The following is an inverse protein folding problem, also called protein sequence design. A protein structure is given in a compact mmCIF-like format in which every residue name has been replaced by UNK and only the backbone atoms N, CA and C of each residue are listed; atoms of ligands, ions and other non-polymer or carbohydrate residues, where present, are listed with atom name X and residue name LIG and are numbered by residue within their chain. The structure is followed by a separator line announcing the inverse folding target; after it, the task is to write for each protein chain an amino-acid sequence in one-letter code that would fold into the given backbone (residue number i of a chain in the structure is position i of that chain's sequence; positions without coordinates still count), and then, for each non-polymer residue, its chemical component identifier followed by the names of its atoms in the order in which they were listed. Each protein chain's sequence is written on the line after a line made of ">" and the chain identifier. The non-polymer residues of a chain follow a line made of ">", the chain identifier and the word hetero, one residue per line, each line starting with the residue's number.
data_IF_482165008916
#
_entry.id   IF_482165008916
#
_cell.length_a   1.000
_cell.length_b   1.000
_cell.length_c   1.000
_cell.angle_alpha   90.00
_cell.angle_beta   90.00
_cell.angle_gamma   90.00
#
_symmetry.space_group_name_H-M   'P 1'
#
loop_
_entity.id
_entity.type
_entity.pdbx_description
1 polymer ?
#
# COMPACT_ATOMS: atom_id res chain seq x y z
N UNK A 1 1.20 14.98 -39.22
CA UNK A 1 2.31 14.30 -38.88
C UNK A 1 2.75 14.15 -37.86
N UNK A 2 2.14 13.10 -36.98
CA UNK A 2 2.09 12.93 -35.57
C UNK A 2 2.75 12.03 -35.34
N UNK A 3 4.19 12.02 -34.50
CA UNK A 3 5.01 11.18 -34.20
C UNK A 3 4.78 10.91 -32.76
N UNK A 4 3.69 10.17 -32.70
CA UNK A 4 3.49 9.79 -30.87
C UNK A 4 4.74 9.06 -30.92
N UNK A 5 5.73 9.85 -29.96
CA UNK A 5 6.93 8.82 -29.75
C UNK A 5 7.03 8.10 -28.37
N UNK A 6 7.34 6.81 -28.53
CA UNK A 6 7.82 5.93 -27.38
C UNK A 6 7.08 6.40 -25.41
N UNK A 7 5.97 6.39 -25.65
CA UNK A 7 5.76 6.59 -23.96
C UNK A 7 6.65 5.86 -23.06
N UNK A 8 7.19 6.07 -22.73
CA UNK A 8 8.37 5.14 -21.50
C UNK A 8 7.41 4.22 -21.03
N UNK A 9 8.69 2.73 -21.59
CA UNK A 9 8.50 1.62 -21.12
C UNK A 9 8.52 1.70 -19.46
N UNK A 10 7.93 2.26 -18.59
CA UNK A 10 7.98 2.02 -17.17
C UNK A 10 8.48 0.27 -16.89
N UNK A 11 9.86 0.12 -16.78
CA UNK A 11 10.53 -0.68 -16.33
C UNK A 11 11.20 -1.16 -17.18
N UNK A 12 12.88 -0.92 -16.91
CA UNK A 12 14.22 -1.89 -16.96
C UNK A 12 13.92 -3.52 -17.97
N UNK A 13 13.95 -3.31 -19.04
CA UNK A 13 14.51 -5.20 -19.52
C UNK A 13 13.53 -5.26 -20.50
N UNK A 14 12.35 -4.71 -20.63
CA UNK A 14 11.41 -5.47 -21.78
C UNK A 14 12.05 -4.63 -22.88
N UNK A 15 12.55 -3.89 -22.87
CA UNK A 15 13.16 -2.72 -24.02
C UNK A 15 13.56 -2.89 -25.45
N UNK A 16 13.60 -4.59 -25.70
CA UNK A 16 14.18 -4.96 -27.05
C UNK A 16 13.32 -6.02 -27.69
N UNK A 17 12.49 -5.98 -27.26
CA UNK A 17 11.52 -7.33 -27.78
C UNK A 17 10.03 -7.02 -27.89
N UNK A 18 9.67 -6.58 -28.75
CA UNK A 18 8.14 -6.39 -28.71
C UNK A 18 7.60 -4.65 -28.20
N UNK A 19 7.30 -3.71 -29.57
CA UNK A 19 6.69 -2.71 -29.08
C UNK A 19 5.15 -3.09 -28.56
N UNK A 20 4.46 -4.23 -28.12
CA UNK A 20 3.53 -4.64 -28.10
C UNK A 20 3.11 -4.77 -26.48
N UNK A 21 3.87 -4.69 -25.22
CA UNK A 21 3.74 -5.79 -24.36
C UNK A 21 3.95 -4.13 -23.18
N UNK A 22 2.92 -4.43 -22.26
CA UNK A 22 3.01 -3.24 -20.84
C UNK A 22 3.60 -3.86 -20.36
N UNK A 23 4.60 -2.80 -19.24
CA UNK A 23 5.46 -3.22 -17.99
C UNK A 23 4.61 -4.31 -17.12
N UNK A 24 5.87 -5.05 -16.90
CA UNK A 24 5.51 -6.27 -15.83
C UNK A 24 4.72 -5.60 -14.31
N UNK A 25 5.32 -4.48 -14.13
CA UNK A 25 4.98 -3.59 -12.99
C UNK A 25 4.44 -2.68 -13.62
N UNK A 26 2.40 -2.33 -13.23
CA UNK A 26 2.48 -1.10 -13.30
C UNK A 26 1.90 -0.27 -11.96
N UNK A 27 2.10 1.14 -12.15
CA UNK A 27 2.29 2.17 -11.38
C UNK A 27 1.52 1.74 -9.99
N UNK A 28 0.16 1.18 -10.31
CA UNK A 28 -0.84 1.10 -9.05
C UNK A 28 -0.27 -0.56 -8.27
N UNK A 29 0.50 -1.18 -8.72
CA UNK A 29 0.92 -2.93 -8.24
C UNK A 29 2.41 -2.46 -7.56
N UNK A 30 2.92 -1.56 -8.36
CA UNK A 30 4.87 -1.65 -7.93
C UNK A 30 4.78 -0.84 -6.82
N UNK A 31 4.03 -0.08 -6.14
CA UNK A 31 4.30 0.73 -4.51
C UNK A 31 4.18 -0.58 -3.39
N UNK A 32 4.56 0.10 -2.44
CA UNK A 32 4.91 -0.32 -0.97
C UNK A 32 3.09 -0.64 -0.53
N UNK A 33 2.73 -1.50 -0.33
CA UNK A 33 1.32 -1.47 0.47
C UNK A 33 1.37 -0.99 1.58
N UNK A 34 0.73 0.09 2.01
CA UNK A 34 0.30 0.56 3.61
C UNK A 34 -0.71 0.14 4.33
N UNK A 35 -0.42 0.21 5.28
CA UNK A 35 -1.83 0.18 6.31
C UNK A 35 -1.70 1.76 7.28
N UNK A 36 -3.09 2.07 7.66
CA UNK A 36 -2.97 3.13 8.41
C UNK A 36 -3.07 2.88 10.45
N UNK A 37 -1.99 3.74 10.61
CA UNK A 37 -1.77 3.92 12.50
C UNK A 37 -1.02 2.45 13.01
N UNK A 38 0.11 3.13 13.44
CA UNK A 38 1.04 2.36 14.31
C UNK A 38 0.99 1.39 14.92
N UNK A 39 -0.41 1.28 16.03
CA UNK A 39 -1.08 0.60 16.38
C UNK A 39 -1.95 -0.75 15.91
N UNK A 40 -2.18 -0.69 14.49
CA UNK A 40 -3.00 -1.52 13.54
C UNK A 40 -1.51 -1.89 12.83
N UNK A 41 -0.31 -1.62 12.29
CA UNK A 41 0.51 -2.43 11.93
C UNK A 41 1.85 -3.05 12.75
N UNK A 42 1.60 -2.56 14.33
CA UNK A 42 2.07 -3.24 14.94
C UNK A 42 1.53 -5.00 15.33
N UNK A 43 0.02 -4.79 14.75
CA UNK A 43 -0.50 -6.22 15.19
C UNK A 43 -0.02 -6.77 13.55
N UNK A 44 0.81 -6.57 12.67
CA UNK A 44 0.60 -7.08 11.36
C UNK A 44 -0.29 -6.39 10.53
N UNK A 45 -1.15 -5.36 10.77
CA UNK A 45 -2.14 -5.10 10.30
C UNK A 45 -3.37 -5.80 10.37
N UNK A 46 -3.81 -6.39 11.65
CA UNK A 46 -4.97 -7.21 11.77
C UNK A 46 -5.60 -6.51 12.55
N UNK A 47 -6.43 -5.80 12.03
CA UNK A 47 -7.30 -4.70 12.81
C UNK A 47 -8.62 -4.47 12.10
N UNK A 48 -9.36 -5.28 11.37
CA UNK A 48 -10.98 -5.38 10.56
C UNK A 48 -11.41 -5.86 11.75
N UNK A 49 -11.13 -6.59 12.68
CA UNK A 49 -11.97 -7.21 14.13
C UNK A 49 -11.52 -6.09 15.22
N UNK A 50 -10.74 -5.30 15.18
CA UNK A 50 -10.55 -4.60 16.36
C UNK A 50 -10.78 -3.26 16.41
N UNK A 51 -10.27 -2.56 15.10
CA UNK A 51 -10.50 -1.22 14.25
C UNK A 51 -11.47 -0.20 15.72
N UNK A 52 -10.82 0.19 16.49
CA UNK A 52 -11.09 0.92 17.85
C UNK A 52 -10.28 2.05 18.03
N UNK A 53 -9.72 2.90 17.34
CA UNK A 53 -9.74 3.94 16.69
C UNK A 53 -9.47 5.22 15.36
N UNK A 54 -9.17 5.78 15.42
CA UNK A 54 -9.25 6.69 14.04
C UNK A 54 -8.71 5.92 13.20
N UNK A 55 -7.60 5.33 13.48
CA UNK A 55 -7.42 4.40 11.97
C UNK A 55 -8.17 2.92 11.02
N UNK A 56 -9.60 2.92 12.01
CA UNK A 56 -11.04 2.28 11.82
C UNK A 56 -11.37 3.30 10.32
N UNK A 57 -10.92 4.48 10.02
CA UNK A 57 -11.41 4.88 8.76
C UNK A 57 -10.87 4.01 7.74
N UNK A 58 -10.23 3.39 7.37
CA UNK A 58 -8.95 2.57 6.78
C UNK A 58 -9.47 1.35 6.75
N UNK A 59 -9.59 0.38 7.95
CA UNK A 59 -9.59 -1.18 8.29
C UNK A 59 -10.70 -1.43 8.10
N UNK A 60 -11.51 -0.85 8.73
CA UNK A 60 -13.02 -1.24 8.79
C UNK A 60 -14.17 -0.10 9.41
N UNK A 61 -14.76 0.94 8.58
CA UNK A 61 -15.40 1.81 9.46
C UNK A 61 -16.33 2.17 10.17
N UNK A 62 -17.08 0.79 10.57
CA UNK A 62 -17.66 0.24 11.59
C UNK A 62 -17.32 0.30 13.14
N UNK A 63 -16.01 -0.09 12.96
CA UNK A 63 -15.21 0.19 14.03
C UNK A 63 -15.22 1.58 14.69
N UNK A 64 -15.52 2.71 13.87
CA UNK A 64 -15.78 4.16 14.66
C UNK A 64 -16.90 4.15 15.69
N UNK A 65 -18.09 3.49 15.52
CA UNK A 65 -18.68 3.39 16.95
C UNK A 65 -18.36 3.00 17.70
N UNK A 66 -17.14 2.46 17.73
CA UNK A 66 -16.47 1.89 19.10
C UNK A 66 -15.84 3.11 19.84
N UNK A 67 -15.56 4.15 19.69
CA UNK A 67 -14.67 5.13 19.60
C UNK A 67 -16.12 6.77 20.55
N UNK A 68 -15.33 6.44 21.73
CA UNK A 68 -16.90 7.03 22.80
C UNK A 68 -16.26 8.38 23.09
N UNK A 69 -14.80 9.18 22.80
CA UNK A 69 -14.74 10.54 22.84
C UNK A 69 -14.39 11.34 21.74
N UNK A 70 -13.99 12.37 21.64
CA UNK A 70 -13.15 12.97 20.34
C UNK A 70 -12.25 12.66 20.38
N UNK A 71 -11.50 11.75 19.08
CA UNK A 71 -10.34 11.54 19.00
C UNK A 71 -9.92 12.50 17.52
N UNK A 72 -8.36 12.61 18.21
CA UNK A 72 -7.41 13.42 17.14
C UNK A 72 -6.27 12.22 16.79
N UNK A 73 -5.59 12.20 16.00
CA UNK A 73 -4.77 10.96 15.31
C UNK A 73 -3.79 11.51 14.47
N UNK A 74 -2.45 11.40 14.83
CA UNK A 74 -1.56 11.77 13.75
C UNK A 74 -0.52 10.68 13.95
N UNK A 75 -0.15 10.03 12.42
CA UNK A 75 0.81 9.28 12.47
C UNK A 75 1.93 9.75 11.74
N UNK A 76 3.45 9.59 11.64
CA UNK A 76 4.38 9.84 11.32
C UNK A 76 4.97 8.64 11.05
N UNK A 77 5.81 8.27 9.59
CA UNK A 77 5.90 7.09 8.80
C UNK A 77 7.44 7.52 8.23
N UNK A 78 8.52 6.47 8.51
CA UNK A 78 9.74 6.65 7.71
C UNK A 78 9.72 5.13 7.16
N UNK A 79 9.73 5.16 5.78
CA UNK A 79 10.10 3.94 4.59
C UNK A 79 11.89 4.16 4.67
N UNK A 80 12.56 2.80 4.58
CA UNK A 80 13.50 2.45 4.19
C UNK A 80 13.23 1.26 3.26
N UNK A 81 13.99 1.53 1.84
CA UNK A 81 13.75 0.60 0.76
C UNK A 81 15.74 0.26 0.49
N UNK A 82 15.90 -1.11 0.32
CA UNK A 82 17.19 -1.18 -0.16
C UNK A 82 17.03 -2.38 -0.93
N UNK A 83 17.56 -3.01 -1.64
CA UNK A 83 17.68 -3.71 -2.93
C UNK A 83 19.42 -4.17 -2.82
N UNK A 84 19.77 -5.10 -3.42
CA UNK A 84 20.68 -6.10 -3.96
C UNK A 84 20.01 -6.24 -5.53
N UNK A 85 20.73 -5.74 -6.45
CA UNK A 85 20.55 -5.84 -7.49
C UNK A 85 21.89 -7.10 -8.67
N UNK A 86 21.00 -8.22 -9.08
CA UNK A 86 22.34 -9.05 -9.54
C UNK A 86 21.83 -9.11 -11.09
N UNK A 87 22.77 -8.26 -12.04
CA UNK A 87 22.39 -8.66 -13.61
C UNK A 87 24.03 -9.48 -13.83
N UNK A 88 23.49 -10.52 -14.67
CA UNK A 88 24.94 -10.90 -15.90
C UNK A 88 26.04 -11.48 -14.70
N UNK A 89 25.59 -11.27 -13.40
CA UNK A 89 27.01 -12.03 -12.33
C UNK A 89 27.58 -10.40 -12.23
N UNK A 90 27.27 -9.15 -12.10
CA UNK A 90 27.38 -8.25 -11.16
C UNK A 90 26.21 -7.92 -10.33
N UNK A 91 26.65 -7.62 -8.89
CA UNK A 91 25.74 -7.02 -8.10
C UNK A 91 26.07 -5.61 -7.89
N UNK A 92 24.39 -4.56 -7.15
CA UNK A 92 24.32 -3.51 -6.81
C UNK A 92 23.82 -3.20 -5.83
N UNK A 93 24.01 -2.15 -4.96
CA UNK A 93 23.48 -2.42 -3.81
C UNK A 93 22.41 -0.49 -4.36
N UNK A 94 21.27 -0.65 -4.29
CA UNK A 94 20.51 0.60 -4.06
C UNK A 94 19.58 0.32 -2.75
N UNK A 95 19.53 2.00 -2.20
CA UNK A 95 19.11 2.36 -1.24
C UNK A 95 17.65 3.92 -1.42
N UNK A 96 16.93 3.67 -0.58
CA UNK A 96 16.18 5.13 -0.41
C UNK A 96 15.95 4.90 0.73
N UNK A 97 15.42 6.22 1.63
CA UNK A 97 14.38 6.38 2.59
C UNK A 97 13.86 7.64 2.41
N UNK A 98 12.72 7.63 2.88
CA UNK A 98 11.69 8.80 3.24
C UNK A 98 10.84 8.93 4.30
N UNK A 99 10.77 10.10 4.92
CA UNK A 99 9.73 10.14 6.14
C UNK A 99 8.36 11.18 5.61
N UNK A 100 7.35 10.46 5.69
CA UNK A 100 6.09 10.92 5.76
C UNK A 100 5.23 11.08 6.52
N UNK A 101 3.91 11.66 6.64
CA UNK A 101 2.53 11.70 7.02
C UNK A 101 1.62 10.14 6.75
N UNK A 102 1.85 9.40 7.14
CA UNK A 102 0.95 8.24 7.32
C UNK A 102 -0.53 8.21 7.25
N UNK A 103 -0.92 8.84 8.63
CA UNK A 103 -2.22 9.32 9.00
C UNK A 103 -2.56 11.15 9.15
N UNK A 104 -3.61 11.30 9.42
CA UNK A 104 -3.76 12.34 10.17
C UNK A 104 -5.56 12.80 10.71
N UNK A 105 -5.93 12.78 11.38
CA UNK A 105 -7.72 12.76 11.43
C UNK A 105 -8.22 13.22 12.52
N UNK A 106 -9.47 12.98 12.83
CA UNK A 106 -10.62 13.48 14.04
C UNK A 106 -11.76 12.56 13.85
N UNK A 107 -12.22 11.51 14.85
CA UNK A 107 -13.03 10.83 15.27
C UNK A 107 -14.05 11.76 15.94
N UNK A 108 -15.25 11.97 15.67
CA UNK A 108 -16.54 12.71 16.19
C UNK A 108 -17.82 11.73 16.31
N UNK A 109 -17.91 11.62 18.11
CA UNK A 109 -19.00 10.62 18.50
C UNK A 109 -20.00 11.70 18.87
N UNK A 110 -21.15 11.70 18.14
CA UNK A 110 -22.24 11.94 18.62
C UNK A 110 -22.98 11.27 19.76
N UNK A 111 -23.19 12.09 20.58
CA UNK A 111 -24.58 11.97 21.54
C UNK A 111 -25.50 10.97 21.55
N UNK A 112 -25.95 10.18 21.61
CA UNK A 112 -27.53 9.38 21.54
C UNK A 112 -27.81 8.88 22.36
N UNK A 113 -29.30 8.80 22.55
CA UNK A 113 -29.51 7.84 24.00
C UNK A 113 -29.56 6.53 24.20
N UNK A 114 -29.18 5.86 22.58
CA UNK A 114 -28.75 4.50 22.80
C UNK A 114 -28.00 4.04 21.51
N UNK A 115 -26.83 2.78 21.79
CA UNK A 115 -25.91 2.84 21.12
C UNK A 115 -24.45 3.75 20.51
N UNK A 116 -24.13 3.78 19.21
CA UNK A 116 -23.29 4.87 19.15
C UNK A 116 -23.61 5.30 17.44
N UNK A 117 -23.31 6.69 17.37
CA UNK A 117 -22.96 7.45 16.00
C UNK A 117 -22.08 8.24 16.36
N UNK A 118 -20.89 8.00 15.12
CA UNK A 118 -19.87 8.72 14.79
C UNK A 118 -19.34 8.47 13.63
N UNK A 119 -18.68 10.23 13.40
CA UNK A 119 -18.04 10.25 12.29
C UNK A 119 -16.36 10.65 12.30
N UNK A 120 -16.58 10.52 11.05
CA UNK A 120 -14.42 10.67 11.29
C UNK A 120 -14.09 11.13 9.79
N UNK A 121 -13.41 12.05 9.97
CA UNK A 121 -12.21 12.89 8.33
C UNK A 121 -11.07 12.80 8.77
N UNK A 122 -10.52 12.65 7.93
CA UNK A 122 -8.56 12.72 7.58
C UNK A 122 -8.03 12.17 6.19
N UNK A 123 -7.06 12.07 6.69
CA UNK A 123 -5.71 11.61 5.37
C UNK A 123 -5.76 10.26 6.24
N UNK A 124 -4.94 9.16 4.86
CA UNK A 124 -4.58 7.71 5.13
C UNK A 124 -3.23 7.89 4.00
N UNK A 125 -2.33 7.79 4.04
CA UNK A 125 -1.23 6.96 2.94
C UNK A 125 -1.58 5.71 2.71
N UNK A 126 -1.76 5.73 1.54
CA UNK A 126 -1.46 3.76 1.26
C UNK A 126 -1.05 3.07 0.59
N UNK A 127 -0.13 3.96 -0.35
CA UNK A 127 1.28 3.73 -0.81
C UNK A 127 2.21 4.18 -0.81
N UNK A 128 3.16 4.42 -0.67
CA UNK A 128 4.29 4.36 -1.18
C UNK A 128 5.24 4.15 -2.52
N UNK A 129 6.21 4.77 -2.89
CA UNK A 129 6.78 4.70 -3.94
C UNK A 129 8.01 4.47 -3.91
N UNK A 130 8.25 4.91 -3.03
CA UNK A 130 10.33 4.70 -2.74
C UNK A 130 10.96 3.80 -3.47
N UNK A 131 11.62 3.81 -4.19
CA UNK A 131 12.47 2.51 -4.79
C UNK A 131 13.71 3.23 -5.76
N UNK A 132 14.73 2.37 -5.20
CA UNK A 132 15.71 2.66 -6.49
C UNK A 132 16.62 1.47 -6.50
N UNK A 133 16.72 1.10 -7.72
CA UNK A 133 17.61 -0.13 -8.60
C UNK A 133 18.83 0.25 -9.16
N UNK A 134 19.82 0.00 -9.13
CA UNK A 134 21.21 0.05 -9.47
C UNK A 134 21.43 -1.14 -10.48
N UNK A 135 21.94 -1.05 -10.99
CA UNK A 135 22.31 -2.25 -12.37
C UNK A 135 23.76 -2.13 -13.01
N UNK A 136 24.34 -3.02 -13.13
CA UNK A 136 25.84 -2.96 -14.21
C UNK A 136 26.02 -4.52 -14.80
N UNK A 137 25.89 -4.18 -16.07
CA UNK A 137 25.89 -5.90 -16.39
C UNK A 137 27.96 -6.27 -16.29
N UNK A 138 27.30 -7.83 -15.62
CA UNK A 138 29.22 -8.47 -15.94
C UNK A 138 29.32 -8.67 -17.03
N UNK A 139 28.63 -8.78 -18.67
CA UNK A 139 28.83 -9.29 -19.42
C UNK A 139 28.30 -7.92 -20.51
N UNK A 140 29.54 -8.26 -21.13
CA UNK A 140 29.48 -7.53 -22.95
C UNK A 140 28.51 -7.59 -23.97
N UNK A 141 27.74 -6.81 -24.65
CA UNK A 141 26.89 -7.35 -25.08
C UNK A 141 25.28 -7.47 -24.98
N UNK A 142 24.79 -7.71 -23.58
CA UNK A 142 23.54 -7.31 -23.16
C UNK A 142 23.30 -5.67 -23.15
N UNK A 143 21.96 -6.07 -23.23
CA UNK A 143 20.79 -4.76 -23.68
C UNK A 143 21.31 -3.67 -22.93
N UNK A 144 21.67 -3.61 -21.15
CA UNK A 144 21.74 -2.37 -20.34
C UNK A 144 23.43 -2.78 -20.23
N UNK A 145 24.09 -1.93 -20.52
CA UNK A 145 25.76 -1.83 -19.20
C UNK A 145 25.71 -1.39 -17.88
N UNK A 146 24.54 -0.07 -17.64
CA UNK A 146 24.60 0.34 -16.23
C UNK A 146 23.09 1.02 -16.57
N UNK A 147 22.51 0.83 -15.46
CA UNK A 147 21.24 2.13 -14.82
C UNK A 147 21.13 2.11 -13.93
N UNK A 148 20.50 3.46 -13.57
CA UNK A 148 20.38 4.08 -11.99
C UNK A 148 18.36 4.43 -12.58
N UNK A 149 17.76 3.39 -11.46
CA UNK A 149 16.52 4.14 -11.67
C UNK A 149 16.21 4.70 -10.31
N UNK A 150 14.95 5.20 -10.19
CA UNK A 150 14.77 5.72 -9.21
C UNK A 150 12.85 6.18 -9.04
N UNK A 151 12.00 5.42 -8.47
CA UNK A 151 11.09 6.01 -8.17
C UNK A 151 10.90 6.59 -6.80
N UNK A 152 9.86 8.13 -6.58
CA UNK A 152 9.62 8.58 -5.37
C UNK A 152 8.35 8.81 -5.30
N UNK A 153 7.19 9.26 -4.01
CA UNK A 153 6.18 9.11 -4.27
C UNK A 153 5.04 8.74 -3.20
N UNK A 154 4.07 8.86 -3.88
CA UNK A 154 2.96 8.56 -2.53
C UNK A 154 1.73 8.19 -3.07
N UNK A 155 0.84 7.77 -3.12
CA UNK A 155 -0.91 7.75 -3.05
C UNK A 155 -1.42 7.28 -1.71
N UNK A 156 -2.19 8.44 -1.43
CA UNK A 156 -3.21 8.42 -0.11
C UNK A 156 -4.49 8.61 -0.95
N UNK A 157 -5.51 8.60 0.41
CA UNK A 157 -6.93 9.04 0.08
C UNK A 157 -7.34 10.30 1.59
N UNK A 158 -8.07 11.24 1.04
CA UNK A 158 -9.10 12.04 2.18
C UNK A 158 -10.15 11.46 2.26
N UNK A 159 -10.55 10.70 3.50
CA UNK A 159 -12.13 9.97 3.88
C UNK A 159 -12.91 10.90 4.79
N UNK A 160 -14.22 10.25 4.52
CA UNK A 160 -15.17 11.10 5.16
C UNK A 160 -16.02 9.43 5.70
N UNK A 161 -15.79 8.93 7.11
CA UNK A 161 -17.01 7.69 7.26
C UNK A 161 -18.08 8.24 8.42
N UNK A 162 -18.89 7.68 8.84
CA UNK A 162 -19.94 7.20 9.53
C UNK A 162 -19.71 5.83 10.07
N UNK A 163 -19.90 5.81 11.17
CA UNK A 163 -20.58 4.15 11.80
C UNK A 163 -21.88 4.62 12.67
N UNK A 164 -22.87 3.69 12.85
CA UNK A 164 -23.54 3.65 13.99
C UNK A 164 -24.19 2.24 14.54
N UNK A 165 -24.50 1.87 15.88
CA UNK A 165 -24.35 0.76 16.42
C UNK A 165 -26.15 0.58 15.99
N UNK A 166 -26.60 -0.77 15.40
CA UNK A 166 -27.76 -1.41 14.82
C UNK A 166 -28.13 -1.68 15.62
N UNK A 167 -27.81 -2.72 16.67
CA UNK A 167 -27.89 -3.37 17.80
C UNK A 167 -27.06 -3.37 18.88
N UNK A 168 -27.19 -3.64 19.95
CA UNK A 168 -25.81 -3.52 20.98
C UNK A 168 -24.89 -5.00 20.37
N UNK A 169 -24.35 -5.54 19.63
CA UNK A 169 -23.58 -6.01 19.00
C UNK A 169 -22.97 -6.33 18.05
N UNK A 170 -23.80 -5.02 17.43
CA UNK A 170 -23.67 -5.29 15.98
C UNK A 170 -23.23 -3.59 15.29
N UNK A 171 -22.47 -3.23 14.79
CA UNK A 171 -22.07 -1.96 14.09
C UNK A 171 -22.07 -1.99 13.23
N UNK A 172 -22.50 -1.31 11.66
CA UNK A 172 -22.01 -0.99 10.68
C UNK A 172 -21.77 0.39 10.31
N UNK A 173 -20.49 0.73 9.02
CA UNK A 173 -19.85 1.73 8.83
C UNK A 173 -19.80 2.06 7.12
N UNK A 174 -19.68 3.22 7.01
CA UNK A 174 -19.46 3.50 5.22
C UNK A 174 -18.89 4.99 5.53
N UNK A 175 -17.91 4.63 4.24
CA UNK A 175 -17.02 5.62 3.88
C UNK A 175 -16.81 6.26 2.68
N UNK A 176 -16.34 7.16 2.08
CA UNK A 176 -16.45 7.73 1.07
C UNK A 176 -14.74 8.23 0.28
N UNK A 177 -14.09 7.77 -0.21
CA UNK A 177 -12.57 7.98 0.05
C UNK A 177 -12.37 9.05 -1.71
N UNK A 178 -11.41 10.09 -1.75
CA UNK A 178 -10.83 10.49 -2.45
C UNK A 178 -9.56 10.29 -2.60
N UNK A 179 -8.89 9.56 -3.47
CA UNK A 179 -7.64 9.17 -3.78
C UNK A 179 -6.93 10.14 -4.56
N UNK A 180 -5.81 10.64 -4.17
CA UNK A 180 -5.01 11.61 -4.50
C UNK A 180 -3.08 11.00 -4.28
N UNK A 181 -2.66 11.69 -4.87
CA UNK A 181 -0.95 11.35 -4.71
C UNK A 181 -0.40 11.41 -6.26
N UNK A 182 1.00 11.33 -6.15
CA UNK A 182 2.03 11.47 -7.66
C UNK A 182 3.13 10.11 -7.39
N UNK A 183 3.62 10.37 -8.43
CA UNK A 183 4.58 9.42 -8.38
C UNK A 183 5.85 10.10 -9.42
N UNK A 184 6.69 10.12 -9.11
CA UNK A 184 7.91 11.00 -9.73
C UNK A 184 9.12 9.63 -10.09
N UNK A 185 9.42 9.56 -11.16
CA UNK A 185 10.05 8.64 -11.82
C UNK A 185 11.13 9.02 -12.71
N UNK A 186 12.51 8.35 -12.49
CA UNK A 186 13.67 8.93 -13.26
C UNK A 186 14.83 7.81 -13.46
N UNK A 187 15.04 7.42 -14.73
CA UNK A 187 16.15 6.39 -15.05
C UNK A 187 17.24 7.05 -16.19
N UNK A 188 18.18 7.19 -15.26
CA UNK A 188 19.55 7.09 -16.39
C UNK A 188 20.53 6.05 -16.46
N UNK A 189 20.88 5.87 -17.94
CA UNK A 189 21.42 4.46 -18.38
C UNK A 189 22.21 4.41 -19.56
N UNK A 190 23.49 3.78 -19.62
CA UNK A 190 23.50 3.16 -20.60
C UNK A 190 23.27 2.34 -21.71
N UNK A 191 23.35 2.15 -22.89
CA UNK A 191 22.63 1.15 -23.78
C UNK A 191 23.36 0.53 -24.73
N UNK A 192 23.51 -0.76 -25.00
CA UNK A 192 25.16 -1.14 -26.03
C UNK A 192 25.94 -0.38 -26.34
N UNK A 193 26.66 -0.04 -24.72
CA UNK A 193 28.36 0.77 -24.64
C UNK A 193 28.05 1.83 -25.43
N UNK A 194 27.17 2.55 -26.07
CA UNK A 194 27.45 4.14 -27.11
C UNK A 194 25.95 4.54 -26.44
N UNK A 195 25.16 4.66 -26.42
CA UNK A 195 23.49 5.10 -26.20
C UNK A 195 23.38 5.50 -24.75
N UNK A 196 23.65 6.65 -24.41
CA UNK A 196 23.04 7.13 -23.25
C UNK A 196 22.11 7.79 -23.16
N UNK A 197 20.98 7.16 -22.11
CA UNK A 197 19.40 7.47 -21.92
C UNK A 197 19.06 7.81 -20.50
N UNK A 198 18.34 9.22 -20.63
CA UNK A 198 17.75 9.89 -19.41
C UNK A 198 16.24 10.00 -19.98
N UNK A 199 15.28 9.54 -18.64
CA UNK A 199 13.75 9.14 -18.71
C UNK A 199 13.44 9.94 -17.60
N UNK A 200 12.40 10.90 -17.14
CA UNK A 200 11.94 10.97 -16.43
C UNK A 200 10.14 11.40 -16.63
N UNK A 201 9.94 10.75 -15.11
CA UNK A 201 7.86 10.98 -15.75
C UNK A 201 7.29 11.20 -14.04
N UNK A 202 6.79 12.37 -14.52
CA UNK A 202 5.73 12.74 -13.60
C UNK A 202 4.18 11.61 -13.84
N UNK A 203 3.68 11.60 -12.49
CA UNK A 203 2.14 11.09 -13.00
C UNK A 203 1.50 11.28 -11.76
N UNK A 204 0.05 12.34 -12.07
CA UNK A 204 -0.47 12.69 -10.88
C UNK A 204 -1.92 11.59 -11.16
N UNK A 205 -2.33 11.20 -9.82
CA UNK A 205 -2.98 10.00 -9.46
C UNK A 205 -4.35 10.61 -8.79
N UNK A 206 -5.04 10.10 -9.35
CA UNK A 206 -6.87 11.15 -8.77
C UNK A 206 -8.01 9.89 -8.89
N UNK A 207 -8.74 9.58 -7.83
CA UNK A 207 -9.93 8.85 -7.73
C UNK A 207 -10.74 8.67 -7.10
N UNK A 208 -12.11 8.13 -6.79
CA UNK A 208 -13.23 7.96 -6.00
C UNK A 208 -13.99 6.95 -5.63
N UNK A 209 -13.59 6.43 -3.96
CA UNK A 209 -14.57 4.95 -3.95
C UNK A 209 -15.18 5.19 -2.60
N UNK A 210 -15.69 4.18 -2.10
CA UNK A 210 -16.29 3.88 -1.53
C UNK A 210 -15.88 2.64 -0.42
N UNK A 211 -15.98 2.82 1.28
CA UNK A 211 -15.61 1.51 1.88
C UNK A 211 -16.84 1.33 2.83
N UNK A 212 -17.31 -0.04 3.17
CA UNK A 212 -18.28 -0.53 3.67
C UNK A 212 -17.51 -1.48 5.36
N UNK A 213 -18.12 -1.68 6.16
CA UNK A 213 -17.97 -2.26 7.28
C UNK A 213 -18.98 -2.42 8.07
N UNK A 214 -18.96 -3.89 8.12
CA UNK A 214 -19.11 -4.70 9.89
C UNK A 214 -18.90 -5.02 11.41
N UNK A 215 -19.16 -4.82 11.97
CA UNK A 215 -18.66 -5.24 12.80
C UNK A 215 -19.34 -6.18 14.23
N UNK A 216 -19.76 -7.18 14.22
CA UNK A 216 -20.32 -7.80 15.41
C UNK A 216 -19.45 -8.08 16.70
N UNK A 217 -19.95 -8.40 17.81
CA UNK A 217 -19.57 -8.46 19.00
C UNK A 217 -20.68 -8.93 19.75
N UNK A 218 -20.30 -10.46 19.78
CA UNK A 218 -21.24 -11.13 20.85
C UNK A 218 -21.38 -10.90 21.90
N UNK A 219 -19.67 -10.88 22.73
CA UNK A 219 -19.60 -10.40 24.18
C UNK A 219 -18.61 -9.56 24.15
N UNK A 220 -18.12 -9.43 25.59
CA UNK A 220 -17.05 -8.35 25.94
C UNK A 220 -15.56 -8.75 25.10
N UNK A 221 -15.43 -10.08 24.79
CA UNK A 221 -14.12 -10.66 24.78
C UNK A 221 -13.71 -10.70 22.86
N UNK A 222 -14.97 -11.20 22.42
CA UNK A 222 -14.50 -11.52 20.82
C UNK A 222 -15.16 -10.60 20.18
N UNK A 223 -14.57 -10.30 18.94
CA UNK A 223 -14.80 -9.12 17.76
C UNK A 223 -15.01 -9.96 16.71
N UNK A 224 -15.92 -9.80 15.42
CA UNK A 224 -15.66 -10.10 14.23
C UNK A 224 -15.91 -9.25 13.39
N UNK A 225 -15.04 -8.88 12.31
CA UNK A 225 -15.36 -7.56 11.04
C UNK A 225 -15.14 -8.25 10.20
N UNK A 226 -16.08 -7.59 9.16
CA UNK A 226 -15.78 -7.59 7.66
C UNK A 226 -15.69 -6.06 7.20
N UNK A 227 -15.26 -5.94 6.02
CA UNK A 227 -14.97 -5.05 5.66
C UNK A 227 -14.75 -4.94 3.95
N UNK A 228 -15.08 -3.99 3.20
CA UNK A 228 -14.61 -4.08 1.71
C UNK A 228 -15.00 -2.54 1.29
N UNK A 229 -13.73 -2.37 0.00
CA UNK A 229 -13.35 -0.97 -0.51
C UNK A 229 -14.00 -1.58 -1.76
N UNK A 230 -14.67 -0.59 -1.97
CA UNK A 230 -15.34 -0.63 -3.91
C UNK A 230 -14.21 -0.69 -4.99
N UNK A 231 -14.47 -1.24 -6.27
CA UNK A 231 -13.70 -0.87 -7.06
C UNK A 231 -13.61 0.57 -7.36
N UNK A 232 -13.06 1.40 -8.22
CA UNK A 232 -13.31 2.45 -9.04
C UNK A 232 -11.93 2.82 -10.28
N UNK A 233 -12.10 3.92 -10.86
CA UNK A 233 -11.47 4.03 -11.91
C UNK A 233 -10.48 5.38 -11.59
N UNK A 234 -9.27 4.98 -11.27
CA UNK A 234 -7.95 5.94 -11.04
C UNK A 234 -7.99 6.52 -12.31
N UNK A 235 -7.76 8.17 -12.66
CA UNK A 235 -6.91 8.58 -12.99
C UNK A 235 -5.58 9.28 -12.80
N UNK A 236 -4.82 9.19 -14.18
CA UNK A 236 -3.86 8.77 -14.18
C UNK A 236 -3.38 10.17 -15.40
N UNK A 237 -2.15 11.23 -14.68
CA UNK A 237 -2.12 12.03 -15.92
C UNK A 237 -0.55 12.14 -15.58
N UNK A 238 0.28 11.62 -17.11
CA UNK A 238 1.49 11.53 -17.07
C UNK A 238 2.03 12.94 -18.10
N UNK A 239 3.28 13.21 -17.44
CA UNK A 239 4.17 14.55 -17.80
C UNK A 239 5.58 13.72 -18.34
N UNK A 240 5.85 13.42 -19.56
CA UNK A 240 7.51 12.98 -19.56
C UNK A 240 8.30 13.50 -20.39
N UNK A 241 9.36 13.61 -19.87
CA UNK A 241 10.72 13.48 -20.58
C UNK A 241 11.70 12.65 -21.33
N UNK A 242 11.83 12.05 -22.56
CA UNK A 242 13.12 11.15 -22.43
C UNK A 242 13.66 11.44 -23.87
N UNK A 243 14.99 11.46 -23.37
CA UNK A 243 16.18 12.13 -24.51
C UNK A 243 15.76 13.48 -24.80
N UNK A 244 15.47 14.31 -24.09
CA UNK A 244 15.00 15.24 -24.36
C UNK A 244 13.74 15.70 -25.43
N UNK A 245 12.75 14.77 -25.60
CA UNK A 245 11.37 14.73 -26.10
C UNK A 245 10.69 14.88 -24.78
N UNK A 246 9.54 15.79 -25.11
CA UNK A 246 8.87 15.91 -24.36
C UNK A 246 7.24 15.36 -24.71
N UNK A 247 6.79 15.18 -23.13
CA UNK A 247 4.98 15.07 -24.10
C UNK A 247 3.77 14.57 -22.64
N UNK A 248 2.99 14.22 -23.01
CA UNK A 248 1.90 14.42 -21.97
C UNK A 248 0.50 13.24 -22.38
N UNK A 249 0.45 12.25 -21.31
CA UNK A 249 -0.83 11.50 -21.89
C UNK A 249 -1.76 11.31 -20.22
N UNK A 250 -3.29 11.12 -20.67
CA UNK A 250 -4.16 10.57 -19.61
C UNK A 250 -4.64 9.47 -20.01
N UNK A 251 -4.51 8.76 -18.94
CA UNK A 251 -5.47 7.51 -19.40
C UNK A 251 -6.06 7.28 -17.70
N UNK A 252 -7.01 5.98 -18.19
CA UNK A 252 -7.78 5.48 -16.53
C UNK A 252 -7.01 3.98 -16.66
N UNK A 253 -7.36 3.76 -14.88
CA UNK A 253 -6.90 2.36 -14.66
C UNK A 253 -7.80 1.85 -13.66
N UNK A 254 -8.96 0.74 -13.51
CA UNK A 254 -9.71 0.26 -12.65
C UNK A 254 -8.63 -0.30 -11.96
N UNK A 255 -8.97 0.08 -10.26
CA UNK A 255 -8.73 -0.67 -8.99
C UNK A 255 -9.40 -1.56 -8.51
N UNK A 256 -9.19 -2.67 -8.02
CA UNK A 256 -10.29 -3.63 -7.99
C UNK A 256 -10.58 -3.68 -6.52
N UNK A 257 -11.60 -5.03 -6.17
CA UNK A 257 -12.14 -4.52 -4.76
C UNK A 257 -11.62 -5.20 -4.04
N UNK A 258 -11.52 -4.52 -2.58
CA UNK A 258 -10.75 -5.24 -1.43
C UNK A 258 -11.84 -5.75 -0.59
N UNK A 259 -11.97 -7.04 -0.25
CA UNK A 259 -12.17 -7.79 1.06
C UNK A 259 -11.54 -8.00 2.40
N UNK A 260 -11.82 -7.43 3.63
CA UNK A 260 -11.65 -7.77 4.45
C UNK A 260 -12.66 -8.44 5.28
N UNK A 261 -11.83 -9.66 6.47
CA UNK A 261 -12.67 -10.54 7.10
C UNK A 261 -10.78 -10.34 8.28
N UNK A 262 -12.04 -10.25 9.73
CA UNK A 262 -10.81 -10.03 10.68
C UNK A 262 -11.62 -10.51 12.33
N UNK A 263 -10.89 -10.90 13.24
CA UNK A 263 -11.53 -11.47 14.47
C UNK A 263 -10.47 -11.22 15.45
N UNK A 264 -10.91 -10.68 16.78
CA UNK A 264 -9.87 -10.54 17.94
C UNK A 264 -10.36 -11.46 18.79
N UNK A 265 -9.85 -11.74 19.88
CA UNK A 265 -10.02 -12.38 21.19
C UNK A 265 -9.28 -11.48 22.33
N UNK A 266 -10.24 -10.97 23.36
CA UNK A 266 -9.34 -10.13 24.16
C UNK A 266 -9.35 -10.69 26.16
N UNK A 267 -8.98 -11.72 25.98
CA UNK A 267 -9.30 -12.48 27.46
C UNK A 267 -7.61 -12.17 28.51
N UNK A 268 -8.44 -11.67 29.57
CA UNK A 268 -7.53 -10.19 30.28
C UNK A 268 -6.82 -9.52 29.97
N UNK A 269 -5.36 -9.83 30.15
CA UNK A 269 -4.34 -8.71 29.43
C UNK A 269 -4.24 -8.78 28.27
N UNK A 270 -4.32 -9.78 27.10
CA UNK A 270 -3.96 -10.35 25.89
C UNK A 270 -5.18 -9.96 25.20
N UNK A 271 -4.64 -9.24 23.93
CA UNK A 271 -5.59 -9.64 23.00
C UNK A 271 -5.14 -10.25 21.58
N UNK A 272 -5.60 -11.58 20.95
CA UNK A 272 -5.08 -11.74 19.95
C UNK A 272 -6.00 -11.76 18.33
N UNK A 273 -5.51 -11.55 17.86
CA UNK A 273 -6.05 -11.23 16.59
C UNK A 273 -5.65 -11.44 15.42
N UNK A 274 -6.19 -12.16 13.89
CA UNK A 274 -5.90 -12.79 12.79
C UNK A 274 -7.29 -11.73 12.06
N UNK A 275 -6.26 -11.47 10.46
CA UNK A 275 -7.15 -10.81 9.93
C UNK A 275 -6.76 -11.71 8.22
N UNK A 276 -7.87 -11.76 7.32
CA UNK A 276 -7.79 -12.22 5.76
C UNK A 276 -8.10 -10.92 4.69
N UNK A 277 -7.10 -10.62 4.05
CA UNK A 277 -7.58 -9.78 3.05
C UNK A 277 -7.48 -10.34 1.83
N UNK A 278 -8.18 -10.48 0.88
CA UNK A 278 -8.66 -10.75 -0.69
C UNK A 278 -8.51 -9.84 -1.69
N UNK A 279 -7.79 -9.74 -2.79
CA UNK A 279 -7.48 -8.73 -4.19
C UNK A 279 -7.76 -9.49 -4.74
N UNK A 280 -8.48 -9.06 -5.87
CA UNK A 280 -8.44 -9.57 -7.33
C UNK A 280 -7.45 -8.81 -8.24
N UNK A 281 -6.25 -8.91 -8.77
CA UNK A 281 -5.51 -8.01 -9.01
C UNK A 281 -5.79 -8.28 -10.89
N UNK A 282 -6.17 -9.60 -11.23
CA UNK A 282 -6.70 -9.36 -12.86
C UNK A 282 -7.82 -9.00 -13.19
N UNK A 283 -8.84 -8.45 -12.34
CA UNK A 283 -9.83 -7.12 -12.12
C UNK A 283 -8.92 -6.00 -12.33
N UNK A 284 -7.44 -5.54 -12.46
CA UNK A 284 -6.94 -4.34 -13.15
C UNK A 284 -7.46 -4.60 -14.54
N UNK A 285 -7.90 -3.08 -14.98
CA UNK A 285 -7.76 -2.92 -16.79
C UNK A 285 -7.93 -1.35 -17.00
N UNK A 286 -7.16 -1.23 -18.12
CA UNK A 286 -7.30 0.12 -19.00
C UNK A 286 -8.69 0.52 -19.15
N UNK A 287 -9.27 1.75 -18.73
CA UNK A 287 -10.69 2.36 -19.27
C UNK A 287 -10.74 3.06 -20.06
N UNK A 288 -9.39 3.15 -21.22
CA UNK A 288 -9.68 4.15 -22.30
C UNK A 288 -8.31 3.84 -23.07
N UNK A 289 -7.83 4.85 -23.94
CA UNK A 289 -6.52 4.46 -24.54
C UNK A 289 -5.62 3.90 -23.42
N UNK A 290 -4.42 3.10 -23.84
CA UNK A 290 -3.35 2.83 -23.46
C UNK A 290 -1.46 4.04 -23.32
N UNK A 291 -1.09 3.97 -22.21
CA UNK A 291 0.04 4.86 -22.37
C UNK A 291 1.30 3.86 -23.52
N UNK A 292 1.11 3.25 -23.74
CA UNK A 292 1.97 2.03 -24.30
C UNK A 292 1.61 1.94 -26.38
N UNK A 293 2.72 2.65 -26.73
CA UNK A 293 1.88 2.47 -28.20
C UNK A 293 2.48 0.85 -28.76
N UNK A 294 1.66 1.10 -29.53
CA UNK A 294 0.78 -0.56 -30.04
C UNK A 294 0.14 -0.75 -29.63
N UNK A 295 -0.18 -0.99 -28.51
CA UNK A 295 -0.65 -1.63 -27.51
C UNK A 295 -2.13 -1.01 -27.65
N UNK A 296 -3.15 -1.79 -27.97
CA UNK A 296 -4.65 -1.64 -27.79
C UNK A 296 -5.29 -1.54 -26.17
N UNK A 297 -6.18 -1.60 -25.73
CA UNK A 297 -6.89 -1.47 -24.44
C UNK A 297 -7.04 -2.92 -24.21
N UNK A 298 -7.66 -3.67 -25.37
CA UNK A 298 -7.91 -5.07 -25.55
C UNK A 298 -7.03 -5.80 -25.09
N UNK A 299 -5.96 -5.84 -25.82
CA UNK A 299 -4.12 -6.21 -26.02
C UNK A 299 -3.71 -5.97 -24.53
N UNK A 300 -4.15 -4.79 -24.00
CA UNK A 300 -3.04 -4.27 -22.39
C UNK A 300 -4.10 -5.28 -21.47
N UNK A 301 -5.14 -5.13 -21.77
CA UNK A 301 -6.34 -5.41 -20.97
C UNK A 301 -6.09 -7.02 -20.93
N UNK A 302 -5.83 -8.23 -21.96
CA UNK A 302 -5.34 -9.21 -21.92
C UNK A 302 -4.10 -9.62 -21.26
N UNK A 303 -3.08 -8.76 -21.23
CA UNK A 303 -1.52 -9.01 -20.65
C UNK A 303 -1.86 -9.17 -19.48
N UNK A 304 -2.70 -8.27 -18.88
CA UNK A 304 -3.28 -7.61 -17.39
C UNK A 304 -3.39 -9.01 -16.61
N UNK A 305 -4.71 -9.55 -17.75
CA UNK A 305 -5.31 -10.94 -16.75
C UNK A 305 -4.61 -11.90 -17.10
N UNK A 306 -2.99 -12.04 -17.71
CA UNK A 306 -1.90 -13.07 -18.05
C UNK A 306 -1.06 -13.23 -17.17
N UNK A 307 -0.85 -12.01 -17.05
CA UNK A 307 0.37 -11.87 -15.95
C UNK A 307 0.24 -11.54 -14.37
N UNK A 308 -1.59 -10.66 -13.84
CA UNK A 308 -1.48 -10.62 -12.30
C UNK A 308 -2.55 -12.00 -11.88
N UNK A 309 -2.25 -12.07 -10.86
CA UNK A 309 -3.11 -12.94 -10.05
C UNK A 309 -4.28 -12.54 -8.87
N UNK A 310 -5.09 -13.09 -8.45
CA UNK A 310 -5.53 -12.41 -6.82
C UNK A 310 -4.86 -12.96 -6.28
N UNK A 311 -4.55 -12.00 -4.73
CA UNK A 311 -4.15 -12.24 -3.62
C UNK A 311 -4.71 -12.45 -2.63
N UNK A 312 -3.87 -13.52 -1.46
CA UNK A 312 -4.84 -13.47 -0.71
C UNK A 312 -4.00 -13.22 0.99
N UNK A 313 -3.99 -11.98 1.49
CA UNK A 313 -3.18 -11.56 2.19
C UNK A 313 -3.17 -12.63 3.88
N UNK A 314 -2.46 -12.89 4.92
CA UNK A 314 -2.94 -13.22 6.29
C UNK A 314 -2.47 -13.13 6.92
N UNK A 315 -2.74 -12.42 7.90
CA UNK A 315 -2.34 -11.22 9.10
C UNK A 315 -2.35 -12.38 10.19
N UNK A 316 -1.43 -12.34 11.52
CA UNK A 316 -1.90 -12.71 12.66
C UNK A 316 -1.10 -11.81 13.49
N UNK A 317 -2.09 -10.98 14.43
CA UNK A 317 -0.85 -10.07 15.86
C UNK A 317 -1.22 -10.35 17.21
N UNK A 318 -0.85 -10.55 18.08
CA UNK A 318 -1.29 -9.92 18.97
C UNK A 318 -0.39 -8.99 20.45
N UNK A 319 -1.27 -8.84 21.44
CA UNK A 319 -1.17 -7.57 21.97
C UNK A 319 -0.88 -7.77 23.82
N UNK A 320 0.33 -7.55 24.46
CA UNK A 320 -0.18 -7.65 25.67
C UNK A 320 -0.03 -6.45 26.57
N UNK A 321 -1.06 -6.19 27.29
CA UNK A 321 -0.72 -5.19 28.50
C UNK A 321 -0.09 -5.28 29.72
N UNK A 322 0.82 -4.51 30.00
CA UNK A 322 1.81 -4.40 31.27
C UNK A 322 1.48 -3.35 32.17
N UNK A 323 0.37 -3.55 32.87
CA UNK A 323 -0.52 -2.76 33.91
C UNK A 323 -0.18 -1.90 34.77
N UNK A 324 1.20 -2.17 35.07
CA UNK A 324 2.47 -1.54 36.10
C UNK A 324 2.93 -0.13 35.87
N UNK A 325 2.69 -0.35 33.77
CA UNK A 325 3.39 0.85 33.24
C UNK A 325 2.75 1.70 32.51
N UNK A 326 1.14 1.27 32.31
CA UNK A 326 0.08 1.32 31.30
C UNK A 326 0.88 0.94 29.95
N UNK A 327 1.97 0.20 29.98
CA UNK A 327 2.48 -0.25 28.56
C UNK A 327 2.14 -1.32 27.69
N UNK A 328 2.03 -1.09 26.25
CA UNK A 328 1.58 -2.73 25.67
C UNK A 328 2.55 -2.73 24.93
N UNK A 329 3.03 -4.09 24.81
CA UNK A 329 3.82 -4.63 23.72
C UNK A 329 2.80 -5.68 22.79
N UNK A 330 3.60 -5.40 21.43
CA UNK A 330 2.74 -5.78 20.23
C UNK A 330 3.48 -6.85 19.33
N UNK A 331 3.00 -7.77 18.69
CA UNK A 331 3.81 -8.17 17.88
C UNK A 331 2.67 -8.95 16.76
N UNK A 332 3.17 -8.66 15.32
CA UNK A 332 2.46 -9.04 14.53
C UNK A 332 3.15 -9.30 13.16
N UNK A 333 2.40 -10.60 12.88
CA UNK A 333 2.89 -11.30 11.81
C UNK A 333 2.16 -11.68 10.09
N UNK A 334 2.65 -10.66 8.80
CA UNK A 334 1.89 -11.21 7.71
C UNK A 334 2.51 -11.96 6.66
N UNK A 335 1.71 -12.72 5.58
CA UNK A 335 2.06 -12.91 4.46
C UNK A 335 1.86 -12.41 3.34
N UNK A 336 1.93 -11.50 2.44
CA UNK A 336 1.56 -11.06 1.64
C UNK A 336 2.12 -11.36 0.08
N UNK A 337 1.51 -12.04 -0.11
CA UNK A 337 2.07 -12.78 -1.60
C UNK A 337 2.08 -11.74 -2.70
N UNK A 338 2.91 -12.04 -3.63
CA UNK A 338 3.19 -11.58 -4.93
C UNK A 338 1.64 -11.84 -5.72
N UNK A 339 1.67 -10.52 -6.18
CA UNK A 339 0.54 -10.47 -7.51
C UNK A 339 1.03 -10.75 -9.12
N UNK A 340 2.17 -10.82 -8.98
CA UNK A 340 2.67 -12.01 -10.31
C UNK A 340 2.17 -13.49 -10.31
N UNK A 341 1.63 -13.84 -11.17
CA UNK A 341 1.49 -15.23 -11.65
C UNK A 341 2.71 -16.42 -11.68
N UNK A 342 3.58 -15.62 -12.05
CA UNK A 342 4.75 -16.86 -12.50
C UNK A 342 6.12 -16.33 -11.42
N UNK A 343 5.55 -15.23 -10.08
CA UNK A 343 6.41 -15.14 -9.44
C UNK A 343 7.14 -16.38 -8.83
N UNK A 344 8.03 -16.42 -8.52
CA UNK A 344 9.15 -17.47 -7.56
C UNK A 344 8.23 -17.34 -5.90
N UNK A 345 8.51 -18.45 -5.63
CA UNK A 345 8.26 -18.56 -4.07
C UNK A 345 9.13 -17.92 -3.27
N UNK A 346 10.27 -17.53 -3.18
CA UNK A 346 10.96 -16.21 -2.61
C UNK A 346 9.70 -14.51 -2.96
N UNK A 347 9.10 -14.78 -3.64
CA UNK A 347 8.67 -13.42 -4.14
C UNK A 347 7.12 -12.77 -3.00
N UNK A 348 7.10 -14.03 -2.57
CA UNK A 348 6.02 -13.78 -1.33
C UNK A 348 6.60 -12.48 -0.23
N UNK A 349 6.19 -11.87 0.48
CA UNK A 349 6.70 -10.78 1.82
C UNK A 349 6.01 -11.52 3.15
N UNK A 350 6.96 -11.85 3.45
CA UNK A 350 6.89 -12.08 5.06
C UNK A 350 7.59 -11.04 6.16
N UNK A 351 6.26 -10.18 6.56
CA UNK A 351 6.60 -9.11 7.25
C UNK A 351 6.19 -9.30 8.64
N UNK A 352 7.48 -9.11 9.35
CA UNK A 352 7.47 -8.77 10.52
C UNK A 352 7.08 -7.71 11.45
N UNK A 353 6.36 -7.24 12.75
CA UNK A 353 5.86 -5.89 13.14
C UNK A 353 6.42 -6.50 14.66
N UNK A 354 6.78 -5.10 14.97
CA UNK A 354 6.81 -5.28 16.42
C UNK A 354 6.50 -3.92 16.98
N UNK A 355 5.92 -3.74 17.66
CA UNK A 355 5.27 -2.50 18.05
C UNK A 355 5.22 -1.98 19.59
N UNK A 356 5.28 -1.07 20.00
CA UNK A 356 5.11 -0.32 21.79
C UNK A 356 3.95 0.72 21.67
N UNK A 357 3.16 0.64 22.54
CA UNK A 357 2.66 1.92 23.11
C UNK A 357 2.29 2.53 24.26
N UNK A 358 2.18 3.41 24.86
CA UNK A 358 2.22 4.13 26.25
C UNK A 358 0.79 4.88 26.51
N UNK A 359 -0.25 4.30 27.47
CA UNK A 359 -0.50 6.04 27.58
C UNK A 359 -0.15 6.95 28.91
N UNK A 360 0.48 8.13 28.52
CA UNK A 360 0.94 9.03 29.51
C UNK A 360 -0.02 9.78 30.40
N UNK A 361 -1.18 9.57 29.90
CA UNK A 361 -2.21 9.83 30.72
C UNK A 361 -3.84 9.22 30.13
N UNK A 362 -4.74 9.72 30.88
CA UNK A 362 -5.73 9.64 30.81
C UNK A 362 -6.68 9.68 29.18
N UNK A 363 -5.95 10.73 28.57
CA UNK A 363 -6.29 11.23 27.15
C UNK A 363 -4.69 10.98 25.95
N UNK A 364 -3.98 10.88 26.37
CA UNK A 364 -2.60 10.49 25.32
C UNK A 364 -2.29 9.38 25.11
N UNK A 365 -2.26 8.97 24.24
CA UNK A 365 -1.77 7.43 23.65
C UNK A 365 -0.15 8.12 22.74
N UNK A 366 0.58 7.33 22.91
CA UNK A 366 1.94 6.64 22.01
C UNK A 366 1.36 5.49 21.82
N UNK A 367 2.46 5.35 20.41
CA UNK A 367 2.53 4.24 19.85
C UNK A 367 3.39 4.69 19.32
N UNK A 368 4.08 3.46 18.84
CA UNK A 368 5.45 2.88 18.13
C UNK A 368 5.61 1.93 17.66
N UNK A 369 6.04 1.64 16.13
CA UNK A 369 6.20 0.28 15.27
C UNK A 369 6.93 0.22 14.51
N UNK A 370 7.68 -1.09 14.67
CA UNK A 370 8.70 -1.25 13.52
C UNK A 370 8.70 -2.15 13.00
N UNK A 371 8.28 -2.39 11.74
CA UNK A 371 8.23 -3.68 10.22
C UNK A 371 9.32 -3.96 9.69
N UNK A 372 9.22 -4.91 9.41
CA UNK A 372 10.68 -5.46 8.11
C UNK A 372 9.67 -6.47 7.23
N UNK A 373 10.23 -6.33 5.72
CA UNK A 373 9.79 -7.33 5.11
C UNK A 373 11.28 -7.90 4.26
N UNK A 374 11.88 -8.79 3.88
CA UNK A 374 12.55 -9.37 2.84
C UNK A 374 11.85 -10.49 1.82
N UNK A 375 12.41 -9.72 0.79
CA UNK A 375 11.66 -10.82 -0.77
C UNK A 375 12.87 -10.60 -1.59
N UNK A 376 12.28 -11.61 -2.85
CA UNK A 376 13.24 -11.54 -4.20
C UNK A 376 12.14 -11.32 -5.43
N UNK A 377 12.47 -10.45 -6.12
CA UNK A 377 11.82 -10.21 -7.36
C UNK A 377 12.76 -10.69 -8.19
N UNK A 378 12.21 -11.23 -9.68
CA UNK A 378 13.04 -11.17 -11.05
C UNK A 378 12.19 -10.45 -11.36
N UNK A 379 12.77 -9.45 -12.18
CA UNK A 379 12.40 -8.19 -12.77
C UNK A 379 11.97 -8.60 -14.59
N UNK A 380 13.26 -9.11 -14.28
CA UNK A 380 13.22 -9.48 -16.18
C UNK A 380 14.63 -10.83 -15.85
N UNK A 381 14.34 -11.15 -17.43
CA UNK A 381 15.57 -12.29 -17.49
C UNK A 381 16.89 -12.06 -17.12
N UNK A 382 17.59 -12.37 -16.58
CA UNK A 382 18.93 -11.87 -15.80
C UNK A 382 18.77 -10.66 -14.54
N UNK A 383 18.00 -10.21 -14.14
CA UNK A 383 17.87 -9.16 -13.71
C UNK A 383 17.44 -9.72 -11.85
N UNK A 384 17.97 -9.96 -11.11
CA UNK A 384 17.07 -10.35 -9.71
C UNK A 384 17.28 -9.26 -9.30
N UNK A 385 16.53 -8.98 -7.74
CA UNK A 385 16.48 -7.93 -6.62
C UNK A 385 16.46 -8.49 -5.72
N UNK A 386 17.47 -9.22 -4.62
CA UNK A 386 17.17 -9.35 -3.15
C UNK A 386 16.30 -8.15 -2.65
N UNK A 387 15.39 -7.93 -2.11
CA UNK A 387 14.78 -6.65 -1.53
C UNK A 387 14.65 -6.31 -0.21
N UNK A 388 15.08 -5.41 0.95
CA UNK A 388 14.43 -5.46 2.21
C UNK A 388 13.88 -4.03 2.50
N UNK A 389 12.97 -3.89 2.81
CA UNK A 389 11.75 -2.67 2.91
C UNK A 389 11.77 -3.04 4.95
N UNK A 390 11.59 -1.50 5.30
CA UNK A 390 12.20 -1.47 6.46
C UNK A 390 11.05 -0.52 6.91
N UNK A 391 9.53 -0.03 7.93
CA UNK A 391 8.70 0.82 8.21
C UNK A 391 8.96 1.31 9.75
N UNK A 392 8.91 2.47 10.03
CA UNK A 392 8.58 3.20 11.82
C UNK A 392 7.47 3.90 11.43
N UNK A 393 7.01 3.66 12.08
CA UNK A 393 5.81 4.42 12.61
C UNK A 393 5.60 4.82 14.32
N UNK A 394 4.99 6.53 14.31
CA UNK A 394 5.04 6.69 15.45
C UNK A 394 3.62 7.42 15.59
N UNK A 395 2.75 7.13 16.51
CA UNK A 395 1.51 7.53 16.49
C UNK A 395 1.08 8.48 17.91
N UNK A 396 1.02 9.74 17.73
CA UNK A 396 0.01 10.57 19.08
C UNK A 396 -1.37 10.16 18.68
N UNK A 397 -1.50 9.79 19.67
CA UNK A 397 -3.67 9.98 20.13
C UNK A 397 -4.07 10.87 20.92
N UNK A 398 -5.12 11.91 20.72
CA UNK A 398 -5.41 12.53 22.19
C UNK A 398 -6.90 12.18 22.09
N UNK A 399 -7.02 11.91 23.42
CA UNK A 399 -8.96 11.52 23.51
C UNK A 399 -9.35 12.58 24.31
N UNK A 400 -10.26 13.62 23.79
CA UNK A 400 -11.20 14.85 24.97
C UNK A 400 -12.14 13.70 25.74
#
# INVERSE_FOLDING_TARGET
>A
MTRYILLAQLLVASLVFAQDEIPERLLLTGGQQLGSGARALGLGGTYTGIADDFSAIWWNPAGLAQVKRIEVQGTLLRTGFSNESSYFGLNREGSTDAMRLNNIGVVFPVPVYQGALSFAFGYSQVTDFERRTQVESGQAGQDWDNFDEVESGKLGQWSFATAVDISPNLSVGAGINYWTGSSDYSLLGQYNSTVQTEQSIFTDLGGWNFNLGGLYRPGRMVRIGVATSTPFSMSLNEEWVIDGDDGYFDYKMSYPWIWRMGASVAPGRWMLAGDIEYRDWKSLEFRGDTPYEGVTRAEGNRQIRERYESTTRISLGGEYLFPAYGLRGRLGYSIEPSNFKDAGEDADKGVLSLGFGVLIDRSVMLDATWRTASYTEEVTTGLKEDIRSSQTLLTLSYRM
#
